data_IF_865175042305
#
_entry.id   IF_865175042305
#
_cell.length_a   1.000
_cell.length_b   1.000
_cell.length_c   1.000
_cell.angle_alpha   90.00
_cell.angle_beta   90.00
_cell.angle_gamma   90.00
#
_symmetry.space_group_name_H-M   'P 1'
#
loop_
_entity.id
_entity.type
_entity.pdbx_description
1 polymer ?
#
# COMPACT_ATOMS: atom_id res chain seq x y z
N UNK A 1 30.41 23.53 -53.94
CA UNK A 1 29.63 23.02 -53.68
C UNK A 1 30.97 21.67 -53.53
N UNK A 2 31.29 21.70 -52.83
CA UNK A 2 31.44 20.04 -51.86
C UNK A 2 31.94 20.18 -50.61
N UNK A 3 32.25 21.36 -50.07
CA UNK A 3 33.12 21.25 -48.46
C UNK A 3 32.00 21.96 -47.41
N UNK A 4 30.94 22.47 -47.65
CA UNK A 4 30.40 23.16 -46.58
C UNK A 4 28.89 22.78 -45.68
N UNK A 5 28.90 21.72 -46.44
CA UNK A 5 27.73 20.21 -45.71
C UNK A 5 28.16 19.30 -44.46
N UNK A 6 29.70 19.17 -44.09
CA UNK A 6 29.94 18.15 -43.51
C UNK A 6 30.05 18.90 -42.07
N UNK A 7 30.22 19.91 -41.70
CA UNK A 7 30.15 20.94 -40.53
C UNK A 7 28.81 20.67 -39.56
N UNK A 8 27.90 20.94 -39.94
CA UNK A 8 26.83 20.96 -39.95
C UNK A 8 25.56 20.10 -39.34
N UNK A 9 26.54 18.63 -39.17
CA UNK A 9 26.17 17.35 -38.68
C UNK A 9 26.29 17.22 -37.54
N UNK A 10 27.42 17.29 -37.28
CA UNK A 10 28.15 17.08 -36.08
C UNK A 10 28.00 17.89 -34.86
N UNK A 11 26.58 18.92 -34.80
CA UNK A 11 26.43 19.48 -33.75
C UNK A 11 24.98 18.70 -33.38
N UNK A 12 25.01 17.44 -33.34
CA UNK A 12 23.93 16.92 -32.40
C UNK A 12 24.81 17.18 -30.97
N UNK A 13 23.50 18.23 -30.17
CA UNK A 13 23.58 18.25 -28.97
C UNK A 13 23.20 16.82 -28.23
N UNK A 14 24.46 16.50 -27.87
CA UNK A 14 24.50 15.43 -26.75
C UNK A 14 24.04 16.55 -25.38
N UNK A 15 22.45 16.44 -25.54
CA UNK A 15 22.05 16.39 -23.89
C UNK A 15 22.45 15.53 -23.29
N UNK A 16 23.51 15.39 -23.13
CA UNK A 16 24.43 15.16 -21.85
C UNK A 16 22.54 15.28 -20.99
N UNK A 17 21.69 13.98 -20.53
CA UNK A 17 20.72 14.12 -19.41
C UNK A 17 21.41 14.26 -18.16
N UNK A 18 22.17 15.80 -17.77
CA UNK A 18 22.66 16.27 -16.85
C UNK A 18 21.22 16.28 -15.94
N UNK A 19 21.02 15.02 -15.30
CA UNK A 19 19.96 15.13 -14.49
C UNK A 19 20.97 15.51 -12.90
N UNK A 20 20.41 17.29 -12.99
CA UNK A 20 20.54 17.62 -11.75
C UNK A 20 20.10 16.86 -10.10
N UNK A 21 20.44 16.43 -9.30
CA UNK A 21 19.64 16.31 -8.33
C UNK A 21 18.94 17.24 -7.87
N UNK A 22 17.49 16.54 -6.94
CA UNK A 22 16.02 17.55 -7.02
C UNK A 22 16.68 18.80 -6.02
N UNK A 23 16.80 19.60 -6.23
CA UNK A 23 16.67 20.68 -4.82
C UNK A 23 16.84 19.91 -3.14
N UNK A 24 17.66 20.55 -2.51
CA UNK A 24 17.70 19.21 -1.27
C UNK A 24 16.44 19.80 -0.15
N UNK A 25 15.53 19.17 0.16
CA UNK A 25 14.07 18.85 0.30
C UNK A 25 14.33 19.85 1.98
N UNK A 26 15.59 19.99 1.99
CA UNK A 26 15.68 21.49 3.06
C UNK A 26 15.87 22.46 2.61
N UNK A 27 15.63 23.76 2.71
CA UNK A 27 16.20 24.67 2.15
C UNK A 27 15.98 25.73 3.60
N UNK A 28 17.18 26.07 3.86
CA UNK A 28 17.43 27.02 5.26
C UNK A 28 18.51 28.25 4.75
N UNK A 29 17.13 29.49 4.91
CA UNK A 29 17.93 30.90 4.45
C UNK A 29 19.41 31.00 5.36
N UNK A 30 19.67 30.31 6.57
CA UNK A 30 20.83 30.85 7.81
C UNK A 30 21.68 29.38 8.73
N UNK A 31 22.04 29.14 7.62
CA UNK A 31 22.97 27.69 8.04
C UNK A 31 21.62 26.84 8.28
N UNK A 32 21.33 26.23 9.12
CA UNK A 32 20.55 25.30 9.72
C UNK A 32 19.53 25.91 10.35
N UNK A 33 19.02 27.09 10.26
CA UNK A 33 18.61 28.28 10.41
C UNK A 33 17.07 28.88 9.65
N UNK A 34 15.61 28.71 10.28
CA UNK A 34 14.69 29.49 9.07
C UNK A 34 14.57 28.49 8.11
N UNK A 35 14.64 27.63 7.74
CA UNK A 35 14.01 26.37 7.26
C UNK A 35 12.54 26.27 6.17
N UNK A 36 12.85 26.22 5.33
CA UNK A 36 11.50 25.85 4.30
C UNK A 36 11.80 24.08 4.25
N UNK A 37 10.79 22.85 4.55
CA UNK A 37 11.02 21.72 4.06
C UNK A 37 9.77 21.26 2.79
N UNK A 38 10.16 20.81 2.09
CA UNK A 38 9.24 19.79 1.09
C UNK A 38 9.17 18.13 1.25
N UNK A 39 8.04 17.51 1.18
CA UNK A 39 8.31 16.20 0.97
C UNK A 39 9.22 15.45 -0.25
N UNK A 40 9.49 14.52 -0.32
CA UNK A 40 10.37 13.48 -1.79
C UNK A 40 9.16 14.04 -2.93
N UNK A 41 7.84 14.31 -2.84
CA UNK A 41 7.26 14.95 -3.83
C UNK A 41 6.98 16.44 -4.34
N UNK A 42 7.83 17.12 -3.68
CA UNK A 42 7.72 18.31 -3.70
C UNK A 42 6.86 19.21 -2.72
N UNK A 43 5.82 18.69 -2.79
CA UNK A 43 4.91 19.59 -1.89
C UNK A 43 3.82 18.61 -0.77
N UNK A 44 3.83 18.98 0.56
CA UNK A 44 2.73 17.91 1.32
C UNK A 44 1.19 18.22 0.70
N UNK A 45 0.12 17.12 1.27
CA UNK A 45 -0.77 16.53 0.85
C UNK A 45 -1.54 17.97 0.83
N UNK A 46 -1.31 18.95 1.73
CA UNK A 46 -2.20 19.65 1.81
C UNK A 46 -1.99 21.01 1.45
N UNK A 47 -1.12 20.99 0.58
CA UNK A 47 -0.06 21.40 -0.02
C UNK A 47 0.74 23.09 0.97
N UNK A 48 0.40 22.83 1.96
CA UNK A 48 1.43 23.76 2.94
C UNK A 48 2.72 24.10 2.75
N UNK A 49 3.75 25.26 3.12
CA UNK A 49 4.96 25.33 3.16
C UNK A 49 5.04 24.64 4.78
N UNK A 50 6.09 23.62 5.02
CA UNK A 50 6.35 23.38 6.35
C UNK A 50 7.90 24.26 6.75
N UNK A 51 7.14 24.79 7.29
CA UNK A 51 8.55 25.75 8.33
C UNK A 51 8.88 25.04 9.38
N UNK A 52 10.42 25.10 9.18
CA UNK A 52 11.41 24.65 10.86
C UNK A 52 12.06 25.80 10.98
N UNK A 53 12.18 25.84 12.29
CA UNK A 53 12.64 26.84 13.10
C UNK A 53 14.58 26.74 13.09
N UNK A 54 14.91 25.40 12.66
CA UNK A 54 16.01 24.37 12.53
C UNK A 54 15.97 22.81 12.43
N UNK A 55 16.73 22.83 11.79
CA UNK A 55 17.38 21.01 11.51
C UNK A 55 18.22 21.06 11.91
N UNK A 56 18.69 19.80 11.91
CA UNK A 56 19.87 18.54 13.18
C UNK A 56 19.89 17.67 11.91
N UNK A 57 21.67 16.86 11.92
CA UNK A 57 21.99 15.75 11.72
C UNK A 57 22.30 15.13 12.27
N UNK A 58 21.49 14.49 13.05
CA UNK A 58 21.76 13.72 14.44
C UNK A 58 22.42 12.01 13.60
N UNK A 59 24.02 12.39 14.65
CA UNK A 59 24.74 11.00 14.49
C UNK A 59 24.70 10.04 15.40
N UNK A 60 24.05 10.06 16.46
CA UNK A 60 23.89 9.04 17.51
C UNK A 60 22.61 9.12 18.15
N UNK A 61 22.61 7.90 19.01
CA UNK A 61 20.84 8.19 19.88
C UNK A 61 20.44 9.36 20.69
N UNK A 62 21.87 9.75 21.03
CA UNK A 62 21.35 10.81 22.25
C UNK A 62 21.34 12.01 21.47
N UNK A 63 21.74 12.65 20.21
CA UNK A 63 21.73 13.62 19.53
C UNK A 63 20.05 13.51 18.55
N UNK A 64 19.45 12.49 18.16
CA UNK A 64 18.20 11.98 17.72
C UNK A 64 17.13 12.25 18.67
N UNK A 65 17.18 11.90 20.09
CA UNK A 65 16.65 12.27 21.45
C UNK A 65 16.23 13.39 21.93
N UNK A 66 17.66 14.10 21.54
CA UNK A 66 17.70 15.57 21.64
C UNK A 66 16.74 16.43 20.99
N UNK A 67 17.34 16.10 19.34
CA UNK A 67 16.49 16.79 18.51
C UNK A 67 15.04 16.71 18.26
N UNK A 68 14.89 15.41 18.47
CA UNK A 68 12.76 15.21 18.74
C UNK A 68 12.46 15.99 19.73
N UNK A 69 13.27 15.92 21.28
CA UNK A 69 13.00 16.79 22.75
C UNK A 69 12.51 18.27 22.16
N UNK A 70 13.36 18.71 21.04
CA UNK A 70 13.31 20.03 20.56
C UNK A 70 12.54 20.65 19.43
N UNK A 71 11.18 19.47 19.33
CA UNK A 71 11.00 19.81 17.85
C UNK A 71 11.65 20.14 16.57
N UNK A 72 12.93 19.75 16.42
CA UNK A 72 13.94 19.77 15.45
C UNK A 72 12.87 18.57 14.20
N UNK A 73 13.61 19.18 12.30
CA UNK A 73 13.59 18.63 11.96
C UNK A 73 14.94 17.24 11.93
N UNK A 74 14.96 15.77 11.59
CA UNK A 74 15.98 15.65 11.32
C UNK A 74 15.91 14.94 9.97
N UNK A 75 17.05 14.88 8.89
CA UNK A 75 17.18 14.94 8.03
C UNK A 75 18.50 13.45 8.24
N UNK A 76 17.75 12.76 7.04
CA UNK A 76 19.20 11.35 6.87
C UNK A 76 19.04 11.30 5.32
N UNK A 77 20.63 10.93 5.10
CA UNK A 77 20.75 11.00 3.81
C UNK A 77 20.85 9.40 3.24
N UNK A 78 20.87 8.71 2.46
CA UNK A 78 21.28 7.00 2.17
C UNK A 78 20.97 7.35 0.53
N UNK A 79 22.59 6.39 0.21
CA UNK A 79 22.20 6.07 -1.35
C UNK A 79 23.02 4.71 -1.10
N UNK A 80 21.89 3.82 -2.53
CA UNK A 80 22.28 2.59 -2.44
C UNK A 80 23.11 2.22 -3.74
N UNK A 81 23.10 3.10 -4.68
CA UNK A 81 24.86 3.50 -5.75
C UNK A 81 25.08 4.30 -5.68
N UNK A 82 26.16 4.60 -6.21
CA UNK A 82 27.43 5.62 -6.10
C UNK A 82 26.57 7.22 -6.63
N UNK A 83 26.43 7.83 -5.97
CA UNK A 83 25.91 9.38 -6.68
C UNK A 83 26.27 9.79 -7.90
N UNK A 84 27.34 9.48 -8.55
CA UNK A 84 28.06 9.99 -9.63
C UNK A 84 27.32 9.00 -11.01
N UNK A 85 26.66 7.54 -10.45
CA UNK A 85 25.89 6.79 -11.38
C UNK A 85 25.03 7.51 -12.11
N UNK A 86 24.98 7.14 -13.29
CA UNK A 86 24.08 8.03 -14.33
C UNK A 86 22.81 7.61 -14.82
N UNK A 87 21.32 7.86 -14.83
CA UNK A 87 20.23 7.84 -14.76
C UNK A 87 19.32 8.53 -14.45
N UNK A 88 18.18 8.35 -14.93
CA UNK A 88 16.58 9.41 -14.91
C UNK A 88 15.57 8.38 -14.67
N UNK A 89 15.90 7.33 -13.74
CA UNK A 89 14.56 6.27 -13.69
C UNK A 89 13.51 6.52 -12.67
N UNK A 90 12.51 6.34 -13.34
CA UNK A 90 11.22 6.83 -13.13
C UNK A 90 10.15 5.65 -12.36
N UNK A 91 9.77 5.09 -11.29
CA UNK A 91 8.59 4.06 -11.09
C UNK A 91 7.45 5.13 -10.92
N UNK A 92 6.41 4.51 -11.94
CA UNK A 92 5.33 5.49 -12.03
C UNK A 92 4.15 4.42 -12.37
N UNK A 93 3.61 3.91 -11.78
CA UNK A 93 2.42 2.71 -11.80
C UNK A 93 1.24 3.80 -11.99
N UNK A 94 0.60 3.31 -13.04
CA UNK A 94 -1.09 3.61 -13.90
C UNK A 94 -1.95 3.86 -12.80
N UNK A 95 -1.87 3.22 -11.87
CA UNK A 95 -3.10 3.09 -11.14
C UNK A 95 -2.53 4.64 -9.52
N UNK A 96 -1.24 5.05 -9.88
CA UNK A 96 -0.90 6.24 -9.44
C UNK A 96 -0.75 7.37 -10.15
N UNK A 97 -0.90 7.47 -11.17
CA UNK A 97 -1.11 9.08 -11.56
C UNK A 97 -1.83 9.48 -11.99
N UNK A 98 -1.96 10.51 -12.27
CA UNK A 98 -3.48 11.60 -12.48
C UNK A 98 -4.10 10.95 -13.92
N UNK A 99 -5.65 11.27 -13.68
CA UNK A 99 -6.27 11.03 -14.60
C UNK A 99 -7.71 12.01 -14.39
N UNK A 100 -8.34 11.74 -15.74
CA UNK A 100 -9.22 12.95 -15.85
C UNK A 100 -10.73 12.25 -14.71
N UNK A 101 -11.06 13.19 -13.99
CA UNK A 101 -11.97 13.29 -13.23
C UNK A 101 -13.13 12.27 -13.60
N UNK A 102 -13.54 12.48 -14.23
CA UNK A 102 -15.10 12.27 -15.31
C UNK A 102 -14.49 10.84 -15.48
N UNK A 103 -13.55 9.97 -16.03
CA UNK A 103 -13.44 8.96 -16.17
C UNK A 103 -13.20 8.36 -14.69
N UNK A 104 -12.55 9.03 -14.00
CA UNK A 104 -12.84 7.49 -12.83
C UNK A 104 -13.49 7.66 -11.85
N UNK A 105 -14.84 8.70 -12.11
CA UNK A 105 -16.04 9.00 -11.80
C UNK A 105 -16.61 8.11 -12.45
N UNK A 106 -16.91 7.54 -13.46
CA UNK A 106 -17.43 6.91 -14.26
C UNK A 106 -17.16 5.15 -14.18
N UNK A 107 -15.86 4.99 -14.48
CA UNK A 107 -15.27 3.52 -14.28
C UNK A 107 -15.80 3.43 -12.83
N UNK A 108 -15.69 4.03 -11.69
CA UNK A 108 -15.98 3.70 -10.60
C UNK A 108 -17.71 3.20 -9.96
N UNK A 109 -18.15 4.21 -10.85
CA UNK A 109 -19.62 3.43 -11.22
C UNK A 109 -19.79 2.61 -11.72
N UNK A 110 -19.28 2.20 -12.80
CA UNK A 110 -19.05 0.71 -13.80
C UNK A 110 -18.75 0.07 -12.58
N UNK A 111 -17.52 0.17 -11.68
CA UNK A 111 -17.36 -1.12 -10.77
C UNK A 111 -18.72 -1.47 -9.95
N UNK A 112 -19.01 -0.29 -9.41
CA UNK A 112 -20.59 -0.29 -8.35
C UNK A 112 -21.72 -1.15 -9.08
N UNK A 113 -21.78 -0.65 -10.26
CA UNK A 113 -22.99 -1.39 -11.13
C UNK A 113 -22.38 -2.90 -11.13
N UNK A 114 -21.26 -3.42 -11.89
CA UNK A 114 -21.10 -4.77 -11.64
C UNK A 114 -20.76 -5.22 -10.31
N UNK A 115 -20.69 -4.37 -8.94
CA UNK A 115 -20.74 -4.97 -7.82
C UNK A 115 -22.38 -5.59 -7.33
N UNK A 116 -22.99 -4.34 -7.28
CA UNK A 116 -24.13 -4.92 -7.42
C UNK A 116 -25.34 -5.93 -7.94
N UNK A 117 -25.10 -6.03 -9.24
CA UNK A 117 -26.08 -6.55 -10.53
C UNK A 117 -25.24 -7.55 -11.37
N UNK A 118 -24.33 -7.75 -11.15
CA UNK A 118 -23.28 -7.84 -12.28
C UNK A 118 -23.48 -10.29 -12.17
N UNK A 119 -22.68 -10.32 -12.99
CA UNK A 119 -23.08 -12.00 -12.88
C UNK A 119 -21.47 -11.92 -12.89
N UNK A 120 -20.94 -13.40 -12.10
CA UNK A 120 -19.20 -13.86 -11.95
C UNK A 120 -18.77 -13.78 -13.01
N UNK A 121 -19.21 -13.84 -14.42
CA UNK A 121 -18.70 -13.93 -15.36
C UNK A 121 -18.22 -12.54 -16.43
N UNK A 122 -19.39 -11.38 -15.81
CA UNK A 122 -19.92 -10.31 -16.39
C UNK A 122 -18.09 -9.80 -15.32
N UNK A 123 -18.15 -9.99 -14.10
CA UNK A 123 -17.22 -9.26 -12.99
C UNK A 123 -15.71 -10.10 -13.43
N UNK A 124 -15.95 -11.14 -13.86
CA UNK A 124 -14.65 -11.62 -14.30
C UNK A 124 -13.85 -11.38 -15.44
N UNK A 125 -14.44 -11.17 -16.92
CA UNK A 125 -14.19 -10.41 -17.78
C UNK A 125 -13.64 -9.03 -17.85
N UNK A 126 -14.72 -8.34 -17.17
CA UNK A 126 -13.91 -6.72 -16.75
C UNK A 126 -12.47 -6.75 -15.94
N UNK A 127 -12.83 -7.77 -15.07
CA UNK A 127 -11.37 -7.98 -14.47
C UNK A 127 -10.24 -8.19 -15.11
N UNK A 128 -10.35 -9.23 -15.94
CA UNK A 128 -9.12 -9.82 -17.06
C UNK A 128 -9.33 -8.86 -18.45
N UNK A 129 -9.86 -7.73 -18.63
CA UNK A 129 -9.77 -6.30 -19.59
C UNK A 129 -8.24 -5.61 -18.90
N UNK A 130 -8.80 -5.67 -17.35
CA UNK A 130 -8.39 -4.47 -16.52
C UNK A 130 -6.80 -5.01 -16.46
N UNK A 131 -7.00 -6.82 -16.12
CA UNK A 131 -5.84 -6.98 -16.02
C UNK A 131 -4.75 -6.74 -17.28
N UNK A 132 -5.27 -7.30 -18.33
CA UNK A 132 -4.39 -6.94 -20.02
C UNK A 132 -4.11 -6.13 -20.43
N UNK A 133 -4.74 -4.62 -19.96
CA UNK A 133 -4.65 -3.18 -19.98
C UNK A 133 -3.09 -2.88 -19.17
N UNK A 134 -3.23 -3.33 -17.63
CA UNK A 134 -1.73 -3.36 -17.01
C UNK A 134 -1.36 -3.69 -17.19
N UNK A 135 -1.36 -4.99 -17.87
CA UNK A 135 0.05 -5.81 -18.33
C UNK A 135 1.51 -5.32 -19.58
N UNK A 136 0.51 -4.40 -20.18
CA UNK A 136 0.69 -3.72 -21.38
C UNK A 136 1.61 -2.52 -20.94
N UNK A 137 1.69 -2.02 -19.92
CA UNK A 137 2.39 -0.84 -19.29
C UNK A 137 3.22 -0.91 -18.63
N UNK A 138 4.53 -0.44 -18.96
CA UNK A 138 5.83 -0.22 -18.51
C UNK A 138 5.79 0.64 -17.16
N UNK A 139 5.98 0.19 -16.02
CA UNK A 139 6.20 0.51 -15.12
C UNK A 139 7.25 1.65 -14.34
N UNK A 140 8.26 0.85 -15.11
CA UNK A 140 9.90 1.52 -14.66
C UNK A 140 10.45 2.28 -16.39
N UNK A 141 10.70 3.34 -16.41
CA UNK A 141 11.67 3.95 -17.33
C UNK A 141 12.99 4.23 -17.26
N UNK A 142 13.77 4.49 -17.78
CA UNK A 142 15.11 4.69 -17.45
C UNK A 142 15.63 6.21 -17.80
N UNK A 143 14.56 6.84 -18.54
CA UNK A 143 15.19 8.04 -18.64
C UNK A 143 13.80 8.99 -18.09
N UNK A 144 13.07 8.36 -17.43
CA UNK A 144 11.74 9.20 -17.38
C UNK A 144 10.42 8.84 -18.65
N UNK A 145 10.81 8.69 -19.54
CA UNK A 145 10.24 8.31 -20.89
C UNK A 145 10.08 7.07 -21.06
N UNK A 146 10.71 6.14 -21.11
CA UNK A 146 10.84 4.93 -22.15
C UNK A 146 11.87 3.86 -21.40
N UNK A 147 11.32 3.04 -21.35
CA UNK A 147 12.08 1.55 -20.69
C UNK A 147 13.20 1.10 -21.88
N UNK A 148 14.30 0.76 -21.68
CA UNK A 148 15.36 0.36 -22.30
C UNK A 148 15.88 -1.18 -21.93
N UNK A 149 15.68 -1.05 -20.66
CA UNK A 149 16.29 -2.20 -19.37
C UNK A 149 16.58 -1.95 -18.16
N UNK A 150 17.21 -3.45 -17.59
CA UNK A 150 17.41 -3.40 -16.53
C UNK A 150 19.26 -3.01 -16.23
N UNK A 151 19.86 -2.32 -15.22
CA UNK A 151 19.45 -1.74 -14.51
C UNK A 151 18.67 -0.53 -14.59
N UNK A 152 17.30 -0.37 -13.93
CA UNK A 152 16.85 1.22 -14.26
C UNK A 152 17.04 1.93 -12.79
N UNK A 153 18.17 2.45 -13.00
CA UNK A 153 18.86 3.91 -12.07
C UNK A 153 18.10 5.47 -12.16
N UNK A 154 18.16 5.32 -11.12
CA UNK A 154 17.68 7.22 -11.07
C UNK A 154 17.72 7.47 -9.85
N UNK A 155 16.86 8.70 -8.78
CA UNK A 155 16.82 9.24 -7.64
C UNK A 155 16.05 8.70 -7.14
N UNK A 156 16.56 8.39 -5.61
CA UNK A 156 15.51 7.13 -5.10
C UNK A 156 13.78 7.92 -4.39
N UNK A 157 13.79 9.12 -4.72
CA UNK A 157 12.32 9.66 -5.36
C UNK A 157 11.82 9.51 -6.35
N UNK A 158 11.97 9.15 -6.91
CA UNK A 158 11.69 8.94 -8.25
C UNK A 158 11.86 7.12 -8.92
N UNK A 159 12.13 6.47 -7.67
CA UNK A 159 12.51 5.22 -7.88
C UNK A 159 11.32 4.31 -6.84
N UNK A 160 11.91 4.95 -5.60
CA UNK A 160 10.47 4.96 -4.41
C UNK A 160 9.31 5.08 -4.50
N UNK A 161 9.18 6.30 -5.27
CA UNK A 161 7.43 6.95 -5.33
C UNK A 161 6.76 5.71 -6.68
N UNK A 162 5.69 5.39 -5.85
CA UNK A 162 5.17 4.68 -6.91
C UNK A 162 3.76 5.82 -8.02
N UNK A 163 3.95 6.82 -7.70
CA UNK A 163 3.51 7.29 -9.15
C UNK A 163 3.87 8.80 -8.97
N UNK A 164 2.73 9.81 -10.09
CA UNK A 164 3.14 11.39 -10.06
C UNK A 164 1.87 11.57 -9.75
N UNK A 165 1.07 11.28 -9.40
CA UNK A 165 -0.05 12.24 -8.90
C UNK A 165 -0.77 13.10 -8.31
N UNK A 166 0.45 13.27 -6.91
CA UNK A 166 0.55 14.22 -6.42
C UNK A 166 1.21 15.32 -6.88
N UNK A 167 1.78 15.70 -8.06
CA UNK A 167 2.41 16.55 -8.52
C UNK A 167 1.37 17.65 -9.27
N UNK A 168 0.53 17.04 -9.93
CA UNK A 168 -0.96 17.79 -10.50
C UNK A 168 -0.88 18.99 -10.27
N UNK A 169 -1.16 19.80 -10.97
CA UNK A 169 -1.61 21.21 -10.82
C UNK A 169 -2.79 21.33 -10.14
N UNK A 170 -3.31 22.09 -9.66
CA UNK A 170 -4.15 22.16 -9.00
C UNK A 170 -5.42 23.49 -10.35
N UNK A 171 -6.07 22.13 -10.80
CA UNK A 171 -6.62 22.43 -12.19
C UNK A 171 -8.38 22.55 -11.72
N UNK A 172 -8.60 22.99 -10.64
CA UNK A 172 -9.94 22.84 -9.94
C UNK A 172 -10.84 21.30 -10.30
N UNK A 173 -9.80 20.18 -10.11
CA UNK A 173 -10.35 18.97 -10.10
C UNK A 173 -10.85 18.74 -11.77
N UNK A 174 -10.29 19.06 -12.28
CA UNK A 174 -10.67 18.55 -14.05
C UNK A 174 -9.67 17.31 -14.34
N UNK A 175 -8.24 17.03 -13.43
CA UNK A 175 -7.98 15.64 -13.37
C UNK A 175 -7.24 15.39 -11.52
N UNK A 176 -7.46 13.88 -11.34
CA UNK A 176 -7.65 13.96 -10.19
C UNK A 176 -6.57 12.61 -10.03
N UNK A 177 -6.39 12.20 -8.48
CA UNK A 177 -5.38 10.53 -8.00
C UNK A 177 -7.00 10.00 -7.84
N UNK A 178 -7.14 8.48 -8.16
CA UNK A 178 -8.05 7.98 -8.19
C UNK A 178 -8.84 7.89 -6.90
N UNK A 179 -8.46 7.94 -5.79
CA UNK A 179 -8.25 8.04 -4.39
C UNK A 179 -9.03 9.91 -3.92
N UNK A 180 -8.85 10.45 -4.35
CA UNK A 180 -8.88 12.10 -4.22
C UNK A 180 -10.37 11.79 -3.25
N UNK A 181 -10.17 12.11 -2.39
CA UNK A 181 -11.84 12.14 -1.30
C UNK A 181 -12.97 13.16 -1.84
N UNK A 182 -12.28 14.36 -2.44
CA UNK A 182 -13.23 15.25 -3.00
C UNK A 182 -14.32 14.76 -4.21
N UNK A 183 -14.04 13.93 -4.74
CA UNK A 183 -14.24 12.79 -6.20
C UNK A 183 -15.36 11.50 -5.77
N UNK A 184 -16.17 10.84 -6.16
CA UNK A 184 -16.61 9.65 -6.27
C UNK A 184 -15.43 8.66 -6.66
N UNK A 185 -14.68 8.38 -6.22
CA UNK A 185 -13.30 7.79 -7.31
C UNK A 185 -13.29 6.38 -6.74
N UNK A 186 -12.35 5.66 -7.34
CA UNK A 186 -11.75 4.54 -6.72
C UNK A 186 -11.80 4.73 -4.97
N UNK A 187 -12.43 3.26 -4.60
CA UNK A 187 -12.12 2.78 -2.90
C UNK A 187 -11.93 1.50 -2.74
N UNK A 188 -10.96 1.08 -2.33
CA UNK A 188 -10.72 -0.40 -2.34
C UNK A 188 -9.94 -0.56 -0.67
N UNK A 189 -9.94 -1.69 -0.49
CA UNK A 189 -9.07 -2.09 0.82
C UNK A 189 -7.76 -2.47 0.11
N UNK A 190 -6.82 -2.59 1.44
CA UNK A 190 -5.08 -3.31 0.94
C UNK A 190 -5.13 -4.20 1.75
N UNK A 191 -5.10 -5.32 1.51
CA UNK A 191 -4.77 -6.41 2.60
C UNK A 191 -3.68 -6.84 2.69
N UNK A 192 -2.42 -6.85 3.61
CA UNK A 192 -1.12 -6.69 3.45
C UNK A 192 -0.91 -7.64 4.72
N UNK A 193 -0.11 -8.90 4.51
CA UNK A 193 0.49 -9.96 5.42
C UNK A 193 1.56 -10.67 4.95
N UNK A 194 2.15 -11.58 5.76
CA UNK A 194 3.65 -12.37 5.30
C UNK A 194 3.26 -13.28 5.78
N UNK A 195 3.97 -14.19 4.92
CA UNK A 195 3.87 -15.77 5.59
C UNK A 195 5.21 -16.20 5.55
N UNK A 196 5.78 -17.20 6.40
CA UNK A 196 7.23 -17.52 6.53
C UNK A 196 7.56 -18.14 5.72
N UNK A 197 8.85 -17.88 4.53
CA UNK A 197 8.84 -18.36 3.54
C UNK A 197 9.32 -20.11 3.34
N UNK A 198 9.26 -20.90 4.62
CA UNK A 198 9.27 -22.36 4.30
C UNK A 198 7.89 -22.75 4.41
N UNK A 199 6.50 -22.19 4.85
CA UNK A 199 5.11 -22.05 4.46
C UNK A 199 4.37 -21.82 3.23
N UNK A 200 5.54 -20.61 2.40
CA UNK A 200 5.13 -20.34 1.52
C UNK A 200 4.33 -21.23 0.14
N UNK A 201 5.37 -22.41 -0.61
CA UNK A 201 4.56 -23.21 -0.94
C UNK A 201 2.86 -24.13 -0.78
N UNK A 202 2.85 -24.22 0.65
CA UNK A 202 1.52 -24.70 1.02
C UNK A 202 0.58 -24.31 1.01
N UNK A 203 1.14 -22.64 1.51
CA UNK A 203 -0.15 -21.48 1.48
C UNK A 203 -0.63 -21.28 0.52
N UNK A 204 0.00 -21.08 -0.71
CA UNK A 204 -0.05 -21.01 -2.37
C UNK A 204 -1.08 -22.15 -2.79
N UNK A 205 -0.72 -23.03 -2.40
CA UNK A 205 -1.28 -24.20 -2.95
C UNK A 205 -2.69 -23.98 -2.64
N UNK A 206 -3.01 -23.87 -1.72
CA UNK A 206 -4.37 -23.52 -0.83
C UNK A 206 -5.47 -22.00 -1.45
N UNK A 207 -4.55 -21.37 -1.53
CA UNK A 207 -4.78 -20.29 -2.59
C UNK A 207 -5.48 -20.49 -3.70
N UNK A 208 -4.39 -21.60 -4.46
CA UNK A 208 -4.56 -22.22 -5.52
C UNK A 208 -5.94 -23.07 -5.32
N UNK A 209 -6.13 -24.09 -4.09
CA UNK A 209 -7.32 -24.67 -3.98
C UNK A 209 -8.45 -24.16 -4.33
N UNK A 210 -9.08 -22.80 -3.28
CA UNK A 210 -9.45 -21.65 -2.82
C UNK A 210 -10.78 -21.16 -4.43
N UNK A 211 -9.35 -21.47 -5.48
CA UNK A 211 -9.44 -20.34 -6.84
C UNK A 211 -9.72 -21.58 -7.90
N UNK A 212 -9.38 -22.82 -7.82
CA UNK A 212 -9.76 -23.85 -8.37
C UNK A 212 -11.35 -24.32 -8.24
N UNK A 213 -11.67 -23.77 -7.08
CA UNK A 213 -13.45 -24.48 -6.65
C UNK A 213 -14.56 -23.20 -7.66
N UNK A 214 -13.85 -22.14 -7.48
CA UNK A 214 -14.57 -21.45 -8.85
C UNK A 214 -13.58 -20.20 -9.16
N UNK A 215 -13.10 -20.23 -10.72
CA UNK A 215 -11.87 -18.95 -10.97
C UNK A 215 -12.98 -18.14 -11.16
N UNK A 216 -14.30 -17.79 -11.37
CA UNK A 216 -15.18 -16.59 -11.87
C UNK A 216 -15.29 -15.62 -10.64
N UNK A 217 -15.12 -16.43 -9.44
CA UNK A 217 -15.29 -15.77 -8.15
C UNK A 217 -13.82 -15.46 -7.65
N UNK A 218 -13.15 -16.16 -7.56
CA UNK A 218 -11.50 -15.26 -7.36
C UNK A 218 -11.17 -14.54 -8.17
N UNK A 219 -11.45 -14.23 -9.43
CA UNK A 219 -11.42 -13.38 -10.26
C UNK A 219 -11.81 -12.33 -10.27
N UNK A 220 -13.51 -12.23 -9.73
CA UNK A 220 -13.98 -10.52 -9.21
C UNK A 220 -13.38 -10.49 -8.15
N UNK A 221 -13.09 -11.47 -6.66
CA UNK A 221 -12.64 -10.83 -5.57
C UNK A 221 -11.41 -9.85 -5.25
N UNK A 222 -10.97 -10.02 -6.11
CA UNK A 222 -9.64 -9.29 -6.42
C UNK A 222 -9.25 -8.24 -7.64
N UNK A 223 -8.56 -7.24 -7.15
CA UNK A 223 -8.41 -6.00 -7.96
C UNK A 223 -7.36 -6.78 -9.14
N UNK A 224 -7.92 -6.89 -9.86
CA UNK A 224 -7.11 -7.65 -11.19
C UNK A 224 -5.81 -6.57 -12.25
N UNK A 225 -5.98 -5.39 -11.95
CA UNK A 225 -5.11 -4.35 -12.00
C UNK A 225 -3.47 -4.66 -11.66
N UNK A 226 -3.35 -5.28 -10.11
CA UNK A 226 -2.00 -5.89 -9.14
C UNK A 226 -2.23 -7.01 -9.04
N UNK A 227 -3.67 -7.49 -8.93
CA UNK A 227 -3.82 -9.05 -8.58
C UNK A 227 -3.21 -9.33 -7.10
N UNK A 228 -2.75 -10.46 -6.54
CA UNK A 228 -2.10 -10.90 -5.70
C UNK A 228 -1.07 -10.62 -5.63
N UNK A 229 0.23 -9.23 -4.97
CA UNK A 229 1.11 -8.73 -5.63
C UNK A 229 2.07 -9.75 -4.12
N UNK A 230 3.45 -10.69 -4.50
CA UNK A 230 4.12 -11.28 -3.84
C UNK A 230 5.11 -10.48 -3.69
N UNK A 231 6.07 -11.08 -2.66
CA UNK A 231 7.63 -9.98 -2.54
C UNK A 231 8.16 -10.95 -1.78
N UNK A 232 9.24 -10.79 -1.67
CA UNK A 232 10.54 -11.40 -0.66
C UNK A 232 10.58 -10.28 0.67
N UNK A 233 10.80 -10.82 1.64
CA UNK A 233 11.43 -9.66 2.94
C UNK A 233 12.21 -10.74 4.14
N UNK A 234 13.44 -10.31 3.82
CA UNK A 234 14.26 -10.77 5.05
C UNK A 234 14.08 -10.94 6.32
N UNK A 235 14.45 -11.78 7.30
CA UNK A 235 14.32 -11.58 8.71
C UNK A 235 15.17 -9.69 9.10
N UNK A 236 14.30 -9.75 9.87
CA UNK A 236 14.93 -8.48 10.70
C UNK A 236 14.82 -7.99 12.36
N UNK A 237 15.77 -7.50 12.63
CA UNK A 237 16.44 -7.86 14.03
C UNK A 237 15.51 -6.52 14.48
N UNK A 238 14.76 -5.53 14.00
CA UNK A 238 14.05 -5.13 14.76
C UNK A 238 12.56 -5.26 15.60
N UNK A 239 12.60 -4.44 16.39
CA UNK A 239 11.35 -5.41 17.75
C UNK A 239 10.44 -5.74 17.39
N UNK A 240 9.46 -4.94 16.49
CA UNK A 240 8.36 -5.84 15.65
C UNK A 240 8.52 -5.91 14.34
N UNK A 241 9.98 -6.40 13.79
CA UNK A 241 10.36 -7.23 12.72
C UNK A 241 10.13 -8.57 12.59
N UNK A 242 9.86 -8.98 11.54
CA UNK A 242 9.58 -10.33 10.81
C UNK A 242 10.74 -10.84 12.02
N UNK A 243 10.44 -12.18 12.16
CA UNK A 243 11.52 -12.96 12.69
C UNK A 243 12.61 -13.61 11.93
N UNK A 244 11.77 -13.67 10.73
CA UNK A 244 12.52 -15.39 9.40
C UNK A 244 11.72 -14.76 8.42
N UNK A 245 12.96 -14.83 7.78
CA UNK A 245 12.69 -15.21 5.92
C UNK A 245 11.46 -15.05 5.78
N UNK A 246 10.83 -14.46 4.73
CA UNK A 246 8.97 -14.29 4.69
C UNK A 246 8.73 -13.81 3.28
N UNK A 247 7.46 -14.05 2.79
CA UNK A 247 6.42 -13.67 1.28
C UNK A 247 5.90 -12.59 2.17
N UNK A 248 6.06 -11.15 1.86
CA UNK A 248 4.89 -10.75 1.84
C UNK A 248 4.11 -10.56 1.20
N UNK A 249 2.58 -10.45 1.22
CA UNK A 249 1.74 -10.55 0.03
C UNK A 249 0.14 -9.73 0.72
N UNK A 250 0.56 -8.90 -0.42
CA UNK A 250 -0.76 -7.54 -1.08
C UNK A 250 -1.64 -8.24 -1.74
N UNK A 251 -3.23 -7.98 -1.53
CA UNK A 251 -4.87 -8.06 -1.57
C UNK A 251 -5.17 -6.59 -2.10
N UNK A 252 -5.49 -6.12 -3.28
CA UNK A 252 -6.17 -4.83 -3.03
C UNK A 252 -7.51 -5.37 -3.51
N UNK A 253 -8.86 -5.14 -3.11
CA UNK A 253 -10.02 -5.54 -3.31
C UNK A 253 -11.04 -4.09 -3.48
N UNK A 254 -12.21 -4.42 -4.11
CA UNK A 254 -13.06 -3.56 -3.68
C UNK A 254 -13.67 -3.06 -2.65
N UNK A 255 -14.00 -1.46 -2.30
CA UNK A 255 -14.76 -1.30 -1.36
C UNK A 255 -16.03 -0.65 -1.54
N UNK A 256 -17.23 -0.44 -0.98
CA UNK A 256 -18.10 0.65 -0.80
C UNK A 256 -17.81 1.58 -0.36
N UNK A 257 -17.92 2.76 -0.96
CA UNK A 257 -17.83 4.25 -0.15
C UNK A 257 -18.90 4.15 1.10
N UNK A 258 -20.40 3.28 0.98
CA UNK A 258 -21.38 3.01 2.06
C UNK A 258 -20.44 2.08 3.16
N UNK A 259 -21.08 2.63 4.71
CA UNK A 259 -20.73 1.55 5.58
C UNK A 259 -21.68 0.64 5.23
N UNK A 260 -20.86 -0.78 5.54
CA UNK A 260 -21.61 -1.94 5.81
C UNK A 260 -22.08 -2.73 4.79
N UNK A 261 -21.48 -1.97 3.75
CA UNK A 261 -22.49 -3.00 2.32
C UNK A 261 -21.21 -3.95 2.04
N UNK A 262 -22.01 -5.26 1.99
CA UNK A 262 -21.37 -6.19 1.10
C UNK A 262 -20.67 -6.12 -0.10
N UNK A 263 -19.15 -6.37 -0.29
CA UNK A 263 -18.99 -6.71 -1.77
C UNK A 263 -19.03 -7.90 -2.04
N UNK A 264 -19.06 -8.39 -3.42
CA UNK A 264 -19.26 -10.08 -4.35
C UNK A 264 -18.13 -10.38 -3.46
N UNK A 265 -18.56 -11.79 -3.25
CA UNK A 265 -17.24 -12.69 -3.31
C UNK A 265 -16.21 -12.13 -2.29
N UNK A 266 -16.74 -11.48 -1.40
CA UNK A 266 -16.01 -11.12 -0.34
C UNK A 266 -15.28 -12.40 0.91
N UNK A 267 -15.92 -13.70 0.63
CA UNK A 267 -15.76 -14.45 1.54
C UNK A 267 -14.48 -14.99 1.06
N UNK A 268 -13.89 -14.67 -0.49
CA UNK A 268 -12.43 -15.21 -0.92
C UNK A 268 -11.36 -14.78 -0.43
N UNK A 269 -11.32 -13.66 -0.66
CA UNK A 269 -9.81 -12.69 0.27
C UNK A 269 -10.31 -12.73 1.88
N UNK A 270 -11.14 -12.95 2.26
CA UNK A 270 -11.48 -12.97 3.87
C UNK A 270 -10.99 -14.24 4.71
N UNK A 271 -11.09 -15.21 3.43
CA UNK A 271 -10.40 -16.71 3.84
C UNK A 271 -9.10 -16.93 3.59
N UNK A 272 -8.70 -16.34 2.62
CA UNK A 272 -7.18 -16.32 2.33
C UNK A 272 -6.76 -15.26 3.18
N UNK A 273 -6.72 -14.41 3.84
CA UNK A 273 -6.08 -13.65 5.27
C UNK A 273 -6.04 -14.74 6.46
N UNK A 274 -7.47 -14.74 6.76
CA UNK A 274 -7.97 -16.20 8.27
C UNK A 274 -6.97 -17.51 8.10
N UNK A 275 -6.75 -17.87 7.04
CA UNK A 275 -5.87 -18.98 6.38
C UNK A 275 -4.39 -18.45 6.47
N UNK A 276 -4.17 -17.46 5.88
CA UNK A 276 -2.37 -16.65 5.97
C UNK A 276 -2.08 -16.61 7.15
N UNK A 277 -3.51 -15.86 7.98
CA UNK A 277 -2.80 -15.47 9.80
C UNK A 277 -2.74 -16.74 11.01
N UNK A 278 -4.20 -17.98 10.73
CA UNK A 278 -4.34 -18.69 11.92
C UNK A 278 -3.88 -20.20 11.35
N UNK A 279 -3.53 -20.62 9.87
CA UNK A 279 -3.15 -21.54 9.54
C UNK A 279 -1.70 -21.75 9.46
N UNK A 280 -1.23 -20.43 8.79
CA UNK A 280 0.01 -20.60 8.11
C UNK A 280 1.08 -19.35 9.02
N UNK A 281 0.62 -19.28 10.29
CA UNK A 281 0.86 -18.05 11.34
C UNK A 281 1.66 -17.00 10.57
N UNK A 282 0.89 -16.16 9.84
CA UNK A 282 1.15 -14.85 9.19
C UNK A 282 0.77 -13.97 9.97
N UNK A 283 1.89 -13.00 9.90
CA UNK A 283 2.12 -11.95 10.11
C UNK A 283 1.41 -10.74 10.05
N UNK A 284 0.22 -10.08 9.99
CA UNK A 284 -0.58 -8.71 9.62
C UNK A 284 0.33 -7.73 9.46
N UNK A 285 0.33 -6.90 8.14
CA UNK A 285 0.91 -5.65 7.86
C UNK A 285 0.63 -4.82 8.81
N UNK A 286 1.35 -3.90 9.64
CA UNK A 286 0.86 -2.96 10.88
C UNK A 286 0.23 -1.68 9.75
N UNK A 287 0.27 -1.00 8.55
CA UNK A 287 -0.38 0.00 7.87
C UNK A 287 -1.33 -0.44 6.83
N UNK A 288 -1.81 -1.88 6.86
CA UNK A 288 -2.72 -2.08 5.68
C UNK A 288 -3.58 -3.52 6.01
N UNK A 289 -2.94 -4.27 7.35
CA UNK A 289 -3.97 -4.89 7.57
C UNK A 289 -5.28 -4.02 8.63
N UNK A 290 -6.44 -5.13 8.20
CA UNK A 290 -7.38 -4.56 9.13
C UNK A 290 -7.49 -5.06 10.63
N UNK A 291 -8.54 -4.76 11.65
CA UNK A 291 -8.24 -4.52 12.86
C UNK A 291 -8.35 -6.33 13.43
N UNK A 292 -9.27 -7.17 13.12
CA UNK A 292 -9.77 -8.72 13.38
C UNK A 292 -8.14 -9.29 13.42
N UNK A 293 -7.30 -8.83 12.01
CA UNK A 293 -5.68 -10.00 11.59
C UNK A 293 -4.59 -9.09 12.78
N UNK A 294 -5.00 -8.26 13.59
CA UNK A 294 -4.05 -8.03 14.73
C UNK A 294 -4.85 -8.73 16.06
N UNK A 295 -5.95 -9.65 15.98
CA UNK A 295 -5.96 -10.71 17.19
C UNK A 295 -4.86 -11.30 17.61
N UNK A 296 -4.55 -11.47 18.87
CA UNK A 296 -3.48 -12.45 19.11
C UNK A 296 -2.19 -11.69 18.54
N UNK A 297 -1.92 -10.73 17.50
CA UNK A 297 -0.83 -11.06 16.15
C UNK A 297 0.47 -10.32 17.22
N UNK A 298 0.29 -9.75 18.07
CA UNK A 298 1.82 -9.12 18.90
C UNK A 298 2.27 -10.46 19.52
N UNK A 299 1.67 -11.58 19.50
CA UNK A 299 2.65 -12.60 20.34
C UNK A 299 3.83 -13.05 19.39
N UNK A 300 3.32 -13.15 18.17
CA UNK A 300 3.82 -13.45 16.97
C UNK A 300 5.47 -12.44 17.01
N UNK A 301 5.62 -11.25 17.25
CA UNK A 301 6.88 -10.83 17.49
C UNK A 301 8.11 -11.13 18.91
N UNK A 302 9.01 -11.84 18.93
CA UNK A 302 9.69 -12.31 19.57
C UNK A 302 10.19 -11.38 21.06
N UNK A 303 9.95 -9.97 20.16
CA UNK A 303 10.52 -8.66 20.88
C UNK A 303 9.64 -8.18 21.63
N UNK A 304 8.91 -8.20 21.34
CA UNK A 304 7.79 -7.35 22.06
C UNK A 304 7.81 -6.66 23.38
N UNK A 305 8.56 -8.06 23.97
CA UNK A 305 8.50 -6.94 25.59
C UNK A 305 9.93 -6.10 25.61
N UNK A 306 10.41 -6.02 24.39
CA UNK A 306 11.60 -5.46 24.51
C UNK A 306 11.20 -3.87 24.00
N UNK A 307 10.23 -4.26 22.61
CA UNK A 307 9.56 -3.14 22.41
C UNK A 307 8.60 -1.95 23.41
N UNK A 308 7.85 -2.51 24.04
CA UNK A 308 7.14 -2.19 25.23
C UNK A 308 8.24 -1.41 26.47
N UNK A 309 9.47 -2.16 26.85
CA UNK A 309 9.68 -1.57 27.94
C UNK A 309 10.48 0.11 26.99
N UNK A 310 11.23 -0.53 26.06
CA UNK A 310 11.72 1.18 24.97
C UNK A 310 10.49 2.11 24.91
N UNK A 311 9.14 1.65 24.48
CA UNK A 311 7.85 2.63 24.90
C UNK A 311 7.54 3.17 25.98
N UNK A 312 7.80 2.62 26.92
CA UNK A 312 7.51 2.85 28.47
C UNK A 312 8.40 3.57 28.70
N UNK A 313 9.93 3.76 28.45
CA UNK A 313 10.73 4.51 28.84
C UNK A 313 10.93 6.16 27.84
N UNK A 314 10.56 5.97 26.68
CA UNK A 314 10.69 7.29 25.86
C UNK A 314 9.54 8.05 25.47
N UNK A 315 7.88 7.27 26.30
CA UNK A 315 6.69 7.75 26.38
C UNK A 315 6.02 6.94 27.70
N UNK A 316 6.78 7.44 28.60
CA UNK A 316 6.49 7.24 29.83
C UNK A 316 4.77 8.02 30.49
N UNK A 317 3.77 8.97 29.62
CA UNK A 317 3.16 9.36 29.94
C UNK A 317 1.70 9.27 28.50
N UNK A 318 2.67 8.21 28.13
CA UNK A 318 1.47 7.52 26.55
C UNK A 318 1.00 8.74 25.84
N UNK A 319 2.10 10.17 25.37
CA UNK A 319 1.34 10.43 24.40
C UNK A 319 1.52 10.08 23.10
N UNK A 320 2.10 9.20 22.63
CA UNK A 320 2.06 8.74 21.72
C UNK A 320 1.35 7.19 21.36
N UNK A 321 0.32 7.45 22.48
CA UNK A 321 -0.49 6.35 22.41
C UNK A 321 -1.82 6.20 22.61
N UNK A 322 -2.57 5.54 22.23
CA UNK A 322 -4.04 5.81 22.19
C UNK A 322 -4.96 4.36 22.35
N UNK A 323 -6.20 4.08 22.49
CA UNK A 323 -7.11 3.11 22.74
C UNK A 323 -6.74 1.89 21.92
N UNK A 324 -6.35 2.00 20.48
CA UNK A 324 -6.17 1.30 19.62
C UNK A 324 -4.67 0.70 19.10
N UNK A 325 -3.85 1.66 19.63
CA UNK A 325 -2.29 1.02 19.83
C UNK A 325 -2.16 0.02 20.80
N UNK A 326 -3.31 0.52 22.28
CA UNK A 326 -3.24 -0.53 22.78
C UNK A 326 -3.46 -1.68 23.45
N UNK A 327 -4.80 -2.04 22.51
CA UNK A 327 -5.29 -3.35 21.54
C UNK A 327 -4.37 -4.31 20.86
N UNK A 328 -3.96 -3.33 19.65
CA UNK A 328 -2.68 -4.19 18.79
C UNK A 328 -2.22 -4.41 19.27
N UNK A 329 -0.92 -3.91 20.79
CA UNK A 329 -0.11 -3.86 21.03
C UNK A 329 -0.69 -4.99 22.52
N UNK A 330 -1.39 -5.31 23.00
CA UNK A 330 -1.74 -6.51 23.54
C UNK A 330 -1.56 -6.14 25.04
N UNK A 331 -1.66 -4.89 25.22
CA UNK A 331 -1.87 -3.95 26.04
C UNK A 331 -3.01 -3.84 26.95
N UNK A 332 -4.25 -3.81 26.27
CA UNK A 332 -5.45 -3.63 27.26
C UNK A 332 -6.28 -4.11 25.69
N UNK A 333 -7.73 -5.25 26.18
CA UNK A 333 -8.48 -5.55 25.47
C UNK A 333 -7.95 -6.10 23.98
N UNK A 334 -9.27 -6.69 22.98
CA UNK A 334 -9.00 -6.97 21.88
C UNK A 334 -8.80 -5.58 20.66
N UNK A 335 -8.37 -5.98 19.62
CA UNK A 335 -8.45 -4.73 18.51
C UNK A 335 -9.82 -5.35 17.81
N UNK A 336 -10.15 -6.54 17.60
CA UNK A 336 -11.74 -6.17 17.99
C UNK A 336 -12.89 -5.18 17.98
N UNK A 337 -13.68 -4.93 16.86
CA UNK A 337 -15.07 -4.32 17.42
C UNK A 337 -16.38 -4.99 16.64
N UNK A 338 -17.11 -5.24 17.90
CA UNK A 338 -17.76 -6.25 17.67
C UNK A 338 -19.56 -5.24 17.55
N UNK A 339 -19.95 -5.56 16.49
CA UNK A 339 -21.03 -4.81 16.35
C UNK A 339 -21.97 -5.11 14.54
N UNK A 340 -23.08 -5.21 14.50
CA UNK A 340 -23.68 -5.12 13.71
C UNK A 340 -23.00 -4.95 12.03
N UNK A 341 -22.15 -5.43 11.41
CA UNK A 341 -21.43 -5.69 9.79
C UNK A 341 -20.35 -5.52 10.51
N UNK A 342 -20.05 -5.90 11.30
CA UNK A 342 -18.44 -5.88 11.83
C UNK A 342 -17.34 -6.30 10.82
N UNK A 343 -18.09 -7.63 10.70
CA UNK A 343 -17.24 -8.52 9.63
C UNK A 343 -16.96 -8.09 8.04
N UNK A 344 -18.34 -7.68 7.45
CA UNK A 344 -18.27 -6.22 5.92
C UNK A 344 -16.56 -5.50 6.54
N UNK A 345 -16.94 -5.09 7.56
CA UNK A 345 -15.73 -3.42 7.52
C UNK A 345 -14.39 -4.65 8.25
N UNK A 346 -14.80 -5.62 8.30
CA UNK A 346 -12.94 -6.00 8.39
C UNK A 346 -12.73 -5.96 10.34
N UNK A 347 -13.88 -5.52 10.68
CA UNK A 347 -13.57 -4.97 12.16
C UNK A 347 -13.69 -6.43 13.28
N UNK A 348 -14.01 -7.65 12.80
CA UNK A 348 -14.58 -8.48 13.54
C UNK A 348 -14.04 -9.53 12.85
N UNK A 349 -13.87 -10.95 13.09
CA UNK A 349 -14.44 -12.44 12.31
C UNK A 349 -15.58 -12.80 12.91
N UNK A 350 -17.01 -12.91 11.66
CA UNK A 350 -17.94 -13.37 12.05
C UNK A 350 -18.06 -14.55 13.04
N UNK A 351 -19.72 -13.97 13.88
CA UNK A 351 -19.53 -15.48 14.79
C UNK A 351 -20.76 -15.52 14.58
N UNK A 352 -21.85 -14.39 14.38
CA UNK A 352 -23.52 -15.03 14.38
C UNK A 352 -23.39 -14.09 12.74
N UNK A 353 -24.79 -14.34 12.16
CA UNK A 353 -25.43 -13.69 10.87
C UNK A 353 -25.43 -12.15 10.91
N UNK A 354 -25.60 -11.35 12.16
CA UNK A 354 -25.79 -9.71 11.95
C UNK A 354 -24.24 -9.08 11.56
N UNK A 355 -23.26 -10.11 11.78
CA UNK A 355 -21.92 -9.45 11.53
C UNK A 355 -21.95 -9.25 9.31
N UNK A 356 -22.82 -10.18 9.11
CA UNK A 356 -22.66 -10.07 7.46
C UNK A 356 -23.89 -9.56 6.71
N UNK A 357 -24.70 -8.28 7.15
CA UNK A 357 -25.59 -8.44 6.50
C UNK A 357 -26.47 -9.64 6.01
N UNK A 358 -27.34 -10.05 6.93
CA UNK A 358 -28.76 -11.05 6.53
C UNK A 358 -29.60 -10.52 5.82
N UNK A 359 -30.61 -9.56 6.06
CA UNK A 359 -30.91 -8.95 4.91
C UNK A 359 -30.82 -8.20 3.62
N UNK A 360 -29.27 -8.68 3.39
CA UNK A 360 -28.67 -8.55 2.07
C UNK A 360 -28.51 -9.77 1.16
N UNK A 361 -28.72 -11.10 2.08
CA UNK A 361 -27.98 -12.58 2.20
C UNK A 361 -27.02 -13.28 2.17
N UNK A 362 -26.50 -11.85 2.81
CA UNK A 362 -25.06 -12.69 3.16
C UNK A 362 -24.99 -13.22 4.54
N UNK A 363 -24.33 -14.17 5.17
CA UNK A 363 -24.41 -15.23 6.12
C UNK A 363 -22.91 -15.98 6.42
N UNK A 364 -23.18 -15.82 8.28
CA UNK A 364 -21.48 -15.97 8.50
C UNK A 364 -21.18 -17.40 8.43
N UNK A 365 -20.67 -18.33 7.42
CA UNK A 365 -20.37 -19.46 6.69
C UNK A 365 -18.73 -19.94 7.31
N UNK A 366 -18.77 -21.02 7.40
CA UNK A 366 -17.40 -21.54 7.61
C UNK A 366 -16.89 -21.55 6.22
N UNK A 367 -15.14 -21.46 6.09
CA UNK A 367 -14.36 -21.07 4.59
C UNK A 367 -14.87 -22.42 3.56
N UNK A 368 -14.67 -22.41 2.38
CA UNK A 368 -14.54 -23.49 1.31
C UNK A 368 -13.23 -24.17 1.41
N UNK A 369 -12.04 -23.83 2.08
CA UNK A 369 -11.15 -24.38 1.98
C UNK A 369 -10.53 -24.99 3.29
N UNK A 370 -10.12 -23.65 4.04
CA UNK A 370 -9.99 -23.75 5.37
C UNK A 370 -11.00 -23.48 6.37
N UNK A 371 -11.70 -24.51 6.68
CA UNK A 371 -12.86 -24.79 7.19
C UNK A 371 -13.31 -23.98 8.58
N UNK A 372 -12.09 -23.73 9.43
CA UNK A 372 -11.89 -23.05 10.52
C UNK A 372 -12.25 -21.50 10.35
N UNK A 373 -11.80 -21.00 9.21
CA UNK A 373 -11.95 -19.52 8.81
C UNK A 373 -13.89 -19.37 8.85
N UNK A 374 -14.27 -18.39 9.32
CA UNK A 374 -15.88 -17.53 9.06
C UNK A 374 -15.69 -16.69 8.25
N UNK A 375 -16.33 -16.38 7.50
CA UNK A 375 -16.52 -15.59 6.23
C UNK A 375 -18.11 -14.82 6.02
N UNK A 376 -18.30 -14.02 5.55
CA UNK A 376 -19.43 -13.73 5.09
C UNK A 376 -19.64 -13.85 3.55
N UNK A 377 -20.82 -14.91 3.19
CA UNK A 377 -20.77 -15.23 2.43
C UNK A 377 -22.14 -14.98 1.67
N UNK A 378 -22.61 -15.09 0.54
CA UNK A 378 -23.63 -14.93 -0.28
C UNK A 378 -24.70 -16.34 -0.06
N UNK A 379 -25.91 -15.96 0.17
CA UNK A 379 -27.12 -17.72 0.49
C UNK A 379 -26.62 -18.68 -0.70
N UNK A 380 -26.45 -18.19 -1.72
CA UNK A 380 -26.39 -18.99 -2.97
C UNK A 380 -24.63 -20.15 -2.99
N UNK A 381 -24.69 -21.13 -2.50
CA UNK A 381 -23.26 -22.00 -2.30
C UNK A 381 -23.10 -22.34 -4.11
N UNK A 382 -22.07 -21.95 -4.45
CA UNK A 382 -20.98 -22.63 -5.09
C UNK A 382 -20.06 -23.46 -4.63
#
# INVERSE_FOLDING_TARGET
MESLLVVLSLGVLVQLAGCSPPPDPVMCTHGTSNCTITNTYGSFTDRTICRAAKVTYPRTEQELVAAVAAGKVIYRQDDRVDVSTPGNGLYDLPLFRISPTRDLIDARTAEERLQENGTDTARCEAAQQQAAASERLNIFTNDGVSFTGYPVVGYQHHIQASGTCLNSPEDGLLTSCAWDPRIQGSFFDNSGFSIPLSKAPAFVADMQRLRNLNPYLFCSSVDARIGVLLRYVKASSAYLGKPEDSIGIDIIFYRSHTEGMPRAHADVVDEIEQMALHKYGGIPHWGKSRNFAFDGAITKYPKVHEFLRVKDRYDPEGLFSNEWTNKVLGISGSPNIIKKRCAIEGLCVCSNNSHCAPEQGYFCRPGKVYKEARVCSFFKNY
#
